data_IF_462768743142
#
_entry.id   IF_462768743142
#
_cell.length_a   1.000
_cell.length_b   1.000
_cell.length_c   1.000
_cell.angle_alpha   90.00
_cell.angle_beta   90.00
_cell.angle_gamma   90.00
#
_symmetry.space_group_name_H-M   'P 1'
#
loop_
_entity.id
_entity.type
_entity.pdbx_description
1 polymer ?
#
# COMPACT_ATOMS: atom_id res chain seq x y z
N UNK A 1 3.70 -16.62 5.60
CA UNK A 1 2.73 -16.63 4.82
C UNK A 1 2.45 -15.42 3.76
N UNK A 2 1.95 -16.14 2.52
CA UNK A 2 1.80 -14.80 1.68
C UNK A 2 -0.10 -14.68 1.24
N UNK A 3 -0.73 -13.35 0.86
CA UNK A 3 -2.17 -13.17 0.77
C UNK A 3 -2.32 -12.63 -0.74
N UNK A 4 -2.43 -13.42 -1.38
CA UNK A 4 -2.87 -12.15 -2.62
C UNK A 4 -4.03 -11.15 -2.61
N UNK A 5 -3.44 -10.11 -3.19
CA UNK A 5 -3.70 -8.76 -3.56
C UNK A 5 -5.65 -9.21 -3.61
N UNK A 6 -6.24 -8.19 -3.18
CA UNK A 6 -7.63 -8.52 -3.73
C UNK A 6 -8.55 -6.67 -4.16
N UNK A 7 -8.34 -6.43 -5.21
CA UNK A 7 -8.87 -4.78 -5.37
C UNK A 7 -9.72 -4.56 -5.25
N UNK A 8 -10.96 -5.55 -4.34
CA UNK A 8 -12.40 -5.40 -3.97
C UNK A 8 -11.89 -4.43 -2.36
N UNK A 9 -10.57 -4.79 -1.98
CA UNK A 9 -10.80 -3.99 -0.09
C UNK A 9 -9.67 -3.70 -0.07
N UNK A 10 -8.28 -3.50 -1.30
CA UNK A 10 -7.11 -3.53 -1.23
C UNK A 10 -7.08 -2.41 -2.23
N UNK A 11 -6.03 -1.29 -2.25
CA UNK A 11 -5.68 -0.80 -3.25
C UNK A 11 -4.20 -0.82 -3.51
N UNK A 12 -3.63 -0.98 -4.82
CA UNK A 12 -2.39 -1.09 -5.10
C UNK A 12 -1.73 0.30 -5.33
N UNK A 13 -0.63 1.11 -4.24
CA UNK A 13 0.15 2.43 -4.64
C UNK A 13 1.31 2.17 -4.73
N UNK A 14 1.66 3.08 -5.10
CA UNK A 14 3.47 3.76 -5.48
C UNK A 14 3.59 5.40 -4.93
N UNK A 15 4.65 5.48 -4.54
CA UNK A 15 5.13 7.13 -3.98
C UNK A 15 5.12 7.55 -5.86
N UNK A 16 4.84 8.71 -5.53
CA UNK A 16 4.61 9.41 -7.07
C UNK A 16 5.62 10.19 -7.70
N UNK A 17 6.87 10.50 -6.57
CA UNK A 17 8.03 10.57 -7.19
C UNK A 17 8.84 9.34 -7.79
N UNK A 18 8.71 8.26 -7.37
CA UNK A 18 9.32 7.44 -7.72
C UNK A 18 8.76 6.74 -9.02
N UNK A 19 7.31 6.91 -9.02
CA UNK A 19 6.59 6.65 -10.38
C UNK A 19 7.07 7.22 -11.18
N UNK A 20 6.92 8.72 -11.28
CA UNK A 20 7.34 10.07 -12.47
C UNK A 20 8.77 9.68 -12.47
N UNK A 21 9.84 9.15 -11.93
CA UNK A 21 11.34 9.42 -12.10
C UNK A 21 11.58 7.97 -13.04
N UNK A 22 10.41 7.12 -12.93
CA UNK A 22 10.06 5.80 -13.28
C UNK A 22 11.57 4.91 -12.59
N UNK A 23 11.50 4.46 -11.09
CA UNK A 23 12.44 4.29 -10.67
C UNK A 23 11.67 3.66 -9.21
N UNK A 24 10.67 2.69 -9.62
CA UNK A 24 9.61 2.30 -8.43
C UNK A 24 10.50 0.98 -7.65
N UNK A 25 10.72 0.38 -9.15
CA UNK A 25 12.33 -1.06 -8.00
C UNK A 25 11.37 -1.65 -7.77
N UNK A 26 11.38 -2.22 -6.17
CA UNK A 26 10.65 -2.46 -5.34
C UNK A 26 9.03 -2.47 -4.62
N UNK A 27 9.24 -0.77 -4.81
CA UNK A 27 8.28 0.00 -4.04
C UNK A 27 6.95 0.15 -4.32
N UNK A 28 6.44 -0.95 -4.71
CA UNK A 28 4.81 -0.94 -4.50
C UNK A 28 4.65 -1.29 -3.56
N UNK A 29 3.23 -0.80 -2.70
CA UNK A 29 2.69 -1.13 -1.68
C UNK A 29 0.88 -1.24 -1.74
N UNK A 30 0.82 -1.55 -0.57
CA UNK A 30 -0.89 -2.10 -0.88
C UNK A 30 -1.36 -1.22 0.55
N UNK A 31 -2.57 -0.42 0.61
CA UNK A 31 -3.35 0.10 1.70
C UNK A 31 -4.89 -0.16 1.41
N UNK A 32 -5.49 -0.69 2.63
CA UNK A 32 -6.94 -0.83 2.72
C UNK A 32 -7.72 0.17 1.96
N UNK A 33 -8.50 -0.32 1.20
CA UNK A 33 -9.52 0.71 0.56
C UNK A 33 -10.29 1.94 1.42
N UNK A 34 -10.52 1.15 2.37
CA UNK A 34 -11.72 2.10 3.66
C UNK A 34 -10.31 2.93 4.39
N UNK A 35 -9.03 2.47 4.51
CA UNK A 35 -7.82 3.87 4.52
C UNK A 35 -8.09 4.58 3.73
N UNK A 36 -7.99 4.50 2.49
CA UNK A 36 -6.94 5.38 1.21
C UNK A 36 -8.64 5.82 0.73
N UNK A 37 -10.14 5.96 0.87
CA UNK A 37 -10.40 6.44 0.84
C UNK A 37 -11.03 7.71 1.81
N UNK A 38 -10.73 7.45 2.66
CA UNK A 38 -10.94 7.97 4.60
C UNK A 38 -10.66 9.43 4.15
N UNK A 39 -11.76 10.27 5.04
CA UNK A 39 -11.45 11.72 4.72
C UNK A 39 -10.18 11.79 5.61
N UNK A 40 -9.84 13.12 5.42
CA UNK A 40 -8.28 13.86 6.45
C UNK A 40 -9.25 14.85 7.27
N UNK A 41 -9.08 14.59 8.58
CA UNK A 41 -9.55 14.91 9.95
C UNK A 41 -8.34 15.56 10.46
N UNK A 42 -7.15 15.41 9.84
CA UNK A 42 -5.80 15.92 10.57
C UNK A 42 -5.64 14.58 11.81
N UNK A 43 -5.99 13.69 11.87
CA UNK A 43 -6.04 12.63 13.15
C UNK A 43 -5.99 11.39 12.62
N UNK A 44 -5.97 10.91 11.26
CA UNK A 44 -6.05 9.60 10.79
C UNK A 44 -4.91 9.56 10.01
N UNK A 45 -4.75 8.04 9.84
CA UNK A 45 -3.22 7.24 9.30
C UNK A 45 -3.76 6.37 8.24
N UNK A 46 -2.83 6.01 7.05
CA UNK A 46 -3.53 5.19 6.40
C UNK A 46 -1.75 3.52 6.59
N UNK A 47 -1.89 2.38 5.89
CA UNK A 47 -1.14 1.53 6.38
C UNK A 47 -0.75 1.42 4.68
N UNK A 48 0.69 1.42 4.85
CA UNK A 48 1.62 1.10 3.84
C UNK A 48 1.67 -0.77 3.88
N UNK A 49 1.10 -1.38 3.34
CA UNK A 49 1.80 -2.84 3.42
C UNK A 49 2.39 -3.44 2.20
N UNK A 50 3.56 -4.30 3.21
CA UNK A 50 4.91 -5.08 2.59
C UNK A 50 4.15 -5.61 1.18
N UNK A 51 4.92 -5.41 0.01
CA UNK A 51 4.30 -6.79 -0.93
C UNK A 51 5.34 -6.89 -1.17
N UNK A 52 5.08 -8.03 -2.35
CA UNK A 52 5.85 -9.37 -3.15
C UNK A 52 5.46 -8.83 -4.52
N UNK A 53 6.35 -8.73 -5.48
CA UNK A 53 5.83 -8.66 -6.83
C UNK A 53 6.77 -9.80 -7.73
N UNK A 54 5.81 -11.01 -7.96
CA UNK A 54 5.94 -11.98 -8.87
C UNK A 54 5.91 -12.05 -10.52
N UNK A 55 6.44 -11.65 -11.46
CA UNK A 55 5.65 -11.19 -12.56
C UNK A 55 4.31 -10.16 -12.44
N UNK A 56 3.44 -10.46 -12.80
CA UNK A 56 2.02 -10.01 -12.32
C UNK A 56 1.29 -10.63 -11.65
N UNK A 57 1.76 -10.69 -10.59
CA UNK A 57 0.94 -11.06 -9.23
C UNK A 57 1.52 -10.20 -8.09
N UNK A 58 0.67 -9.54 -7.21
CA UNK A 58 0.95 -9.00 -6.26
C UNK A 58 0.29 -9.46 -4.88
N UNK A 59 1.54 -9.81 -4.12
CA UNK A 59 0.98 -10.80 -2.67
C UNK A 59 1.41 -9.88 -1.74
N UNK A 60 0.70 -9.97 -0.52
CA UNK A 60 1.03 -9.42 0.71
C UNK A 60 2.03 -10.46 1.62
N UNK A 61 2.97 -9.84 2.10
CA UNK A 61 3.76 -10.48 3.38
C UNK A 61 2.57 -10.85 4.26
N UNK A 62 2.56 -11.43 4.89
CA UNK A 62 2.10 -11.60 6.16
C UNK A 62 2.83 -12.54 7.89
N UNK A 63 2.06 -11.83 8.88
CA UNK A 63 3.12 -12.30 10.39
C UNK A 63 2.79 -14.25 9.98
N UNK A 64 3.22 -14.52 11.32
CA UNK A 64 3.33 -15.57 11.81
C UNK A 64 1.84 -16.19 12.34
N UNK A 65 0.77 -14.93 12.37
CA UNK A 65 -0.69 -14.96 12.84
C UNK A 65 -1.13 -14.31 11.32
N UNK A 66 -0.85 -14.49 10.46
CA UNK A 66 -1.80 -14.32 9.34
C UNK A 66 -2.02 -12.70 8.98
N UNK A 67 -1.67 -11.95 9.69
CA UNK A 67 -2.26 -10.67 9.69
C UNK A 67 -0.73 -9.90 8.45
N UNK A 68 -1.03 -8.98 7.69
CA UNK A 68 -0.33 -7.81 6.75
C UNK A 68 0.80 -7.57 7.58
N UNK A 69 1.55 -7.25 7.30
CA UNK A 69 3.09 -6.76 7.47
C UNK A 69 2.96 -5.34 6.79
N UNK A 70 2.67 -4.37 8.18
CA UNK A 70 2.65 -3.35 7.95
C UNK A 70 4.23 -2.60 7.68
N UNK A 71 5.00 -2.22 6.37
CA UNK A 71 6.04 -1.29 6.18
C UNK A 71 5.80 -0.02 7.05
N UNK A 72 4.30 0.74 6.36
CA UNK A 72 4.84 1.85 7.19
C UNK A 72 3.50 2.38 7.54
N UNK A 73 3.17 3.37 8.68
CA UNK A 73 2.02 3.65 8.94
C UNK A 73 2.19 5.41 8.65
N UNK A 74 1.55 6.21 8.07
CA UNK A 74 1.46 7.59 7.76
C UNK A 74 0.28 7.91 7.87
N UNK A 75 0.30 9.68 8.13
CA UNK A 75 -1.28 10.40 8.33
C UNK A 75 -1.65 10.38 6.99
N UNK A 76 -3.15 10.41 6.80
CA UNK A 76 -3.71 10.53 5.92
C UNK A 76 -3.38 12.18 4.99
N UNK A 77 -2.74 13.03 5.50
CA UNK A 77 -2.39 14.17 4.61
C UNK A 77 -1.46 13.95 3.92
N UNK A 78 -0.61 12.81 3.86
CA UNK A 78 0.57 12.74 3.19
C UNK A 78 -0.04 11.16 2.19
N UNK A 79 -1.31 11.14 1.88
CA UNK A 79 -1.96 10.01 0.77
C UNK A 79 -1.35 10.90 -0.17
N UNK A 80 -1.33 12.33 -0.78
CA UNK A 80 -1.01 13.23 -1.77
C UNK A 80 0.35 12.57 -2.26
N UNK A 81 0.99 12.15 -1.17
CA UNK A 81 2.76 11.90 -2.19
C UNK A 81 2.59 10.41 -2.79
N UNK A 82 1.35 9.61 -2.77
CA UNK A 82 1.46 8.59 -3.34
C UNK A 82 0.25 8.45 -4.34
N UNK A 83 0.27 7.05 -5.37
CA UNK A 83 -0.91 7.52 -6.77
C UNK A 83 -1.25 5.63 -6.75
N UNK A 84 -2.48 5.76 -6.71
CA UNK A 84 -3.54 4.27 -7.17
C UNK A 84 -2.76 4.31 -8.73
N UNK A 85 -2.60 2.87 -8.74
CA UNK A 85 -1.99 2.37 -10.32
C UNK A 85 -2.58 1.19 -10.39
#
# INVERSE_FOLDING_TARGET
MIKLYNTNVDVLVVRKSDYQNNNIGDGYFIVPKDEWLCEDDGLKSFHLFLTKFEGNRVSLFLTSEGNPVIFRELPLSRRSDYIEI
#
